data_IF_392164825178
#
_entry.id   IF_392164825178
#
_cell.length_a   1.000
_cell.length_b   1.000
_cell.length_c   1.000
_cell.angle_alpha   90.00
_cell.angle_beta   90.00
_cell.angle_gamma   90.00
#
_symmetry.space_group_name_H-M   'P 1'
#
loop_
_entity.id
_entity.type
_entity.pdbx_description
1 polymer ?
#
# COMPACT_ATOMS: atom_id res chain seq x y z
N UNK A 1 30.24 12.65 -9.12
CA UNK A 1 28.61 13.08 -7.85
C UNK A 1 28.07 11.60 -7.87
N UNK A 2 28.46 10.42 -7.58
CA UNK A 2 27.36 9.36 -7.48
C UNK A 2 27.60 8.69 -5.99
N UNK A 3 29.02 9.53 -5.30
CA UNK A 3 29.78 8.95 -3.86
C UNK A 3 28.87 9.57 -2.48
N UNK A 4 27.94 10.57 -2.25
CA UNK A 4 27.70 10.65 -1.28
C UNK A 4 26.48 10.51 -0.97
N UNK A 5 25.32 9.36 -1.39
CA UNK A 5 24.83 8.14 -0.86
C UNK A 5 24.98 6.69 -0.51
N UNK A 6 26.17 6.52 -0.38
CA UNK A 6 26.84 5.65 0.86
C UNK A 6 26.92 6.52 2.03
N UNK A 7 25.94 6.86 2.50
CA UNK A 7 25.13 7.09 3.82
C UNK A 7 25.80 5.93 4.04
N UNK A 8 26.88 5.62 4.93
CA UNK A 8 27.03 4.13 5.53
C UNK A 8 25.80 3.86 6.48
N UNK A 9 25.06 3.42 6.28
CA UNK A 9 23.69 2.76 6.97
C UNK A 9 24.27 1.82 7.98
N UNK A 10 24.75 2.18 8.56
CA UNK A 10 25.38 1.65 10.11
C UNK A 10 23.80 0.67 10.27
N UNK A 11 24.15 -0.63 9.95
CA UNK A 11 23.26 -1.71 10.01
C UNK A 11 23.22 -1.62 12.05
N UNK A 12 22.40 -0.47 12.47
CA UNK A 12 22.64 -0.19 14.19
C UNK A 12 21.24 -0.11 15.00
N UNK A 13 21.27 0.08 15.72
CA UNK A 13 19.86 0.40 16.65
C UNK A 13 19.02 1.17 15.89
N UNK A 14 19.36 2.00 15.15
CA UNK A 14 18.37 3.04 14.39
C UNK A 14 17.20 2.17 13.14
N UNK A 15 17.73 0.77 12.51
CA UNK A 15 17.52 0.29 11.89
C UNK A 15 16.71 -1.03 12.15
N UNK A 16 17.18 -1.58 13.82
CA UNK A 16 17.12 -3.09 14.53
C UNK A 16 16.05 -2.72 15.20
N UNK A 17 15.66 -1.60 16.17
CA UNK A 17 14.83 -0.99 16.92
C UNK A 17 13.08 -1.22 16.33
N UNK A 18 13.10 -0.39 15.27
CA UNK A 18 11.64 -0.34 14.43
C UNK A 18 11.54 -1.51 14.14
N UNK A 19 12.69 -2.31 13.70
CA UNK A 19 12.08 -3.36 13.15
C UNK A 19 11.74 -4.73 14.08
N UNK A 20 12.02 -4.63 15.04
CA UNK A 20 12.01 -5.21 16.50
C UNK A 20 10.73 -4.88 17.05
N UNK A 21 10.53 -3.81 16.79
CA UNK A 21 8.94 -3.15 17.39
C UNK A 21 8.00 -3.47 16.33
N UNK A 22 8.03 -3.53 15.06
CA UNK A 22 6.94 -4.35 14.12
C UNK A 22 6.68 -5.60 14.56
N UNK A 23 7.93 -6.32 14.66
CA UNK A 23 7.66 -7.93 15.55
C UNK A 23 6.77 -7.71 16.61
N UNK A 24 6.86 -6.92 17.72
CA UNK A 24 6.44 -7.15 19.38
C UNK A 24 4.76 -7.02 18.11
N UNK A 25 5.07 -5.70 17.46
CA UNK A 25 3.10 -5.35 17.27
C UNK A 25 2.52 -6.45 16.64
N UNK A 26 2.94 -7.45 15.66
CA UNK A 26 2.43 -8.64 14.85
C UNK A 26 2.47 -10.04 16.19
N UNK A 27 3.28 -9.71 16.88
CA UNK A 27 3.21 -11.14 18.15
C UNK A 27 2.08 -10.39 19.01
N UNK A 28 1.65 -8.92 19.18
CA UNK A 28 0.63 -8.62 19.64
C UNK A 28 -0.92 -8.78 19.51
N UNK A 29 -0.92 -9.09 17.94
CA UNK A 29 -2.11 -9.18 17.33
C UNK A 29 -2.55 -8.18 16.59
N UNK A 30 -1.83 -7.59 16.20
CA UNK A 30 -2.00 -5.72 15.61
C UNK A 30 -2.34 -5.90 14.29
N UNK A 31 -2.98 -5.74 13.25
CA UNK A 31 -3.41 -5.84 12.05
C UNK A 31 -2.16 -5.68 11.09
N UNK A 32 -1.79 -6.25 10.21
CA UNK A 32 -0.52 -6.38 9.34
C UNK A 32 -0.67 -5.16 9.02
N UNK A 33 -1.46 -4.21 8.11
CA UNK A 33 -1.75 -3.18 7.48
C UNK A 33 -1.13 -1.94 8.68
N UNK A 34 -1.41 -1.54 9.69
CA UNK A 34 -1.31 -0.63 10.89
C UNK A 34 0.27 -0.94 10.96
N UNK A 35 0.91 -2.27 11.58
CA UNK A 35 2.27 -2.85 12.06
C UNK A 35 3.13 -2.02 10.37
N UNK A 36 2.89 -2.38 8.83
CA UNK A 36 3.57 -1.73 8.26
C UNK A 36 3.40 -0.11 7.73
N UNK A 37 2.43 0.50 8.36
CA UNK A 37 2.10 1.69 7.80
C UNK A 37 2.85 2.54 8.70
N UNK A 38 3.00 2.10 10.56
CA UNK A 38 3.57 2.57 11.40
C UNK A 38 5.07 2.44 11.51
N UNK A 39 5.39 0.85 11.21
CA UNK A 39 6.83 0.94 11.33
C UNK A 39 7.62 1.27 9.62
N UNK A 40 7.28 1.48 9.01
CA UNK A 40 7.54 2.45 7.60
C UNK A 40 7.79 3.45 8.20
N UNK A 41 6.70 4.38 8.86
CA UNK A 41 6.78 5.49 9.18
C UNK A 41 8.13 5.88 10.35
N UNK A 42 8.28 4.81 11.01
CA UNK A 42 8.93 5.03 12.34
C UNK A 42 10.61 4.96 11.57
N UNK A 43 10.74 3.95 10.63
CA UNK A 43 11.86 3.84 10.20
C UNK A 43 12.14 4.81 9.31
N UNK A 44 11.73 5.24 7.94
CA UNK A 44 11.92 6.57 7.18
C UNK A 44 12.39 7.82 8.40
N UNK A 45 11.76 8.08 9.68
CA UNK A 45 12.01 8.77 10.82
C UNK A 45 13.08 9.19 11.51
N UNK A 46 13.12 7.85 11.32
CA UNK A 46 15.02 7.53 12.31
C UNK A 46 15.99 7.42 11.35
N UNK A 47 16.07 7.22 10.55
CA UNK A 47 17.20 6.78 9.44
C UNK A 47 17.48 7.86 8.02
N UNK A 48 16.13 8.39 8.33
CA UNK A 48 16.24 9.67 6.99
C UNK A 48 16.74 9.77 6.20
N UNK A 49 16.98 8.08 5.49
CA UNK A 49 16.81 7.75 3.73
C UNK A 49 16.53 7.96 2.89
N UNK A 50 15.27 8.48 3.47
CA UNK A 50 14.34 9.19 2.20
C UNK A 50 12.61 9.70 2.91
N UNK A 51 12.88 10.70 1.87
CA UNK A 51 11.57 11.97 2.81
C UNK A 51 10.33 11.61 3.00
N UNK A 52 9.60 11.44 4.33
CA UNK A 52 8.45 10.96 4.50
C UNK A 52 7.39 11.09 3.35
N UNK A 53 7.32 12.36 2.35
CA UNK A 53 6.19 12.30 1.71
C UNK A 53 6.34 11.26 0.50
N UNK A 54 7.46 10.10 0.50
CA UNK A 54 7.00 9.04 -0.21
C UNK A 54 6.29 7.76 0.42
N UNK A 55 5.84 8.11 1.70
CA UNK A 55 4.93 7.39 2.24
C UNK A 55 3.45 7.37 1.54
N UNK A 56 3.45 8.96 1.18
CA UNK A 56 2.04 9.72 0.99
C UNK A 56 1.84 9.37 -0.84
N UNK A 57 3.11 9.27 -0.97
CA UNK A 57 3.39 8.98 -3.13
C UNK A 57 2.96 7.41 -3.16
N UNK A 58 3.76 6.63 -2.51
CA UNK A 58 3.50 5.35 -2.46
C UNK A 58 2.01 4.70 -2.29
N UNK A 59 1.46 5.06 -1.17
CA UNK A 59 0.10 4.70 -0.37
C UNK A 59 -1.33 5.49 -1.78
N UNK A 60 -0.56 6.75 -2.35
CA UNK A 60 -1.96 7.28 -3.25
C UNK A 60 -1.80 6.49 -4.37
N UNK A 61 -0.41 5.75 -5.22
CA UNK A 61 0.01 4.58 -5.89
C UNK A 61 -0.41 3.92 -5.95
N UNK A 62 -0.66 3.19 -4.43
CA UNK A 62 -1.32 2.18 -4.15
C UNK A 62 -2.58 2.21 -4.37
N UNK A 63 -3.63 3.13 -4.25
CA UNK A 63 -5.03 3.49 -4.11
C UNK A 63 -5.51 3.34 -5.22
N UNK A 64 -4.60 4.22 -6.27
CA UNK A 64 -4.87 4.24 -8.01
C UNK A 64 -4.81 3.09 -8.71
N UNK A 65 -4.76 1.84 -8.24
CA UNK A 65 -4.35 0.65 -8.64
C UNK A 65 -5.75 0.59 -9.48
N UNK A 66 -6.15 0.27 -11.25
CA UNK A 66 -6.40 -0.27 -12.16
C UNK A 66 -7.94 -1.17 -11.46
N UNK A 67 -7.30 -1.94 -10.31
CA UNK A 67 -8.16 -3.28 -10.05
C UNK A 67 -9.03 -2.32 -8.66
N UNK A 68 -9.24 -1.37 -8.01
CA UNK A 68 -9.75 -0.46 -7.39
C UNK A 68 -11.21 0.25 -8.09
N UNK A 69 -10.72 0.80 -9.68
CA UNK A 69 -11.56 1.24 -10.59
C UNK A 69 -12.60 0.34 -11.00
N UNK A 70 -11.98 -1.01 -11.60
CA UNK A 70 -12.43 -1.89 -12.20
C UNK A 70 -13.92 -2.23 -11.50
N UNK A 71 -13.91 -2.54 -10.28
CA UNK A 71 -14.77 -2.97 -9.01
C UNK A 71 -16.15 -2.03 -9.51
N UNK A 72 -16.32 -1.03 -9.12
CA UNK A 72 -17.15 0.07 -9.35
C UNK A 72 -17.59 0.04 -11.11
N UNK A 73 -16.34 -0.28 -11.78
CA UNK A 73 -16.69 -0.40 -13.20
C UNK A 73 -17.47 -1.36 -13.44
N UNK A 74 -17.67 -2.42 -13.00
CA UNK A 74 -17.98 -3.85 -13.02
C UNK A 74 -19.64 -3.76 -12.73
N UNK A 75 -19.65 -3.26 -11.20
CA UNK A 75 -21.09 -2.63 -10.89
C UNK A 75 -21.87 -2.43 -11.74
N UNK A 76 -21.22 -1.00 -12.00
CA UNK A 76 -21.90 -0.16 -13.38
C UNK A 76 -22.51 -0.60 -14.53
N UNK A 77 -21.44 -1.36 -15.25
CA UNK A 77 -21.47 -2.13 -16.28
C UNK A 77 -22.49 -3.40 -15.93
N UNK A 78 -22.62 -3.99 -14.98
CA UNK A 78 -23.38 -5.14 -15.23
C UNK A 78 -25.03 -4.66 -14.62
N UNK A 79 -25.11 -3.13 -13.75
CA UNK A 79 -26.02 -2.67 -13.83
C UNK A 79 -27.34 -1.96 -15.29
N UNK A 80 -26.01 -1.33 -16.29
CA UNK A 80 -26.91 -1.14 -17.50
C UNK A 80 -27.13 -2.68 -18.20
N UNK A 81 -26.08 -3.87 -18.34
CA UNK A 81 -26.71 -5.03 -18.86
C UNK A 81 -27.99 -5.28 -18.54
N UNK A 82 -28.43 -5.10 -17.53
CA UNK A 82 -29.46 -5.76 -16.68
C UNK A 82 -30.64 -4.53 -17.15
N UNK A 83 -30.59 -2.96 -16.87
CA UNK A 83 -31.56 -2.23 -17.22
C UNK A 83 -31.86 -2.26 -18.48
N UNK A 84 -31.03 -2.37 -19.98
CA UNK A 84 -31.25 -2.31 -21.39
C UNK A 84 -31.56 -3.98 -21.72
N UNK A 85 -31.98 -4.76 -20.61
CA UNK A 85 -32.18 -5.96 -21.33
C UNK A 85 -31.55 -7.21 -22.32
N UNK A 86 -30.97 -6.53 -21.96
CA UNK A 86 -29.21 -7.20 -22.72
C UNK A 86 -28.82 -8.10 -22.52
N UNK A 87 -28.96 -8.92 -20.78
CA UNK A 87 -29.21 -9.99 -20.14
C UNK A 87 -29.69 -10.90 -20.81
N UNK A 88 -31.49 -10.49 -20.95
CA UNK A 88 -32.62 -11.51 -21.81
C UNK A 88 -32.56 -11.89 -23.13
N UNK A 89 -31.62 -11.31 -23.79
CA UNK A 89 -31.16 -11.02 -25.34
C UNK A 89 -29.66 -12.01 -25.24
N UNK A 90 -28.98 -11.96 -24.47
CA UNK A 90 -27.65 -13.07 -23.94
C UNK A 90 -27.97 -14.33 -24.00
N UNK A 91 -29.15 -14.50 -22.90
CA UNK A 91 -29.41 -15.76 -22.39
C UNK A 91 -30.58 -16.52 -23.67
N UNK A 92 -31.36 -15.60 -24.06
CA UNK A 92 -32.22 -16.34 -25.15
C UNK A 92 -31.06 -17.19 -26.42
N UNK A 93 -30.82 -18.38 -25.86
CA UNK A 93 -30.62 -19.28 -26.96
C UNK A 93 -31.28 -19.17 -27.95
#
# INVERSE_FOLDING_TARGET
MYQLYAASTSLGWEFYGPVLGMGVMILLGVPIWVVLGLGTALLLSVTEVMPLTLIGETLFSGIDSFSLIAVPLFILTGDVIVTTKMSDKLLNL
#
